data_IF_860102605323
#
_entry.id   IF_860102605323
#
_cell.length_a   1.000
_cell.length_b   1.000
_cell.length_c   1.000
_cell.angle_alpha   90.00
_cell.angle_beta   90.00
_cell.angle_gamma   90.00
#
_symmetry.space_group_name_H-M   'P 1'
#
loop_
_entity.id
_entity.type
_entity.pdbx_description
1 polymer ?
#
# COMPACT_ATOMS: atom_id res chain seq x y z
N UNK A 1 7.38 13.96 -11.16
CA UNK A 1 7.93 12.85 -12.61
C UNK A 1 8.20 11.61 -12.42
N UNK A 2 7.80 11.22 -11.11
CA UNK A 2 8.31 9.63 -10.22
C UNK A 2 6.63 8.97 -11.24
N UNK A 3 5.49 9.24 -10.95
CA UNK A 3 4.42 9.26 -11.51
C UNK A 3 4.11 9.11 -13.10
N UNK A 4 5.09 9.46 -14.16
CA UNK A 4 5.31 9.54 -15.43
C UNK A 4 5.73 8.57 -16.10
N UNK A 5 6.76 7.96 -15.28
CA UNK A 5 7.86 6.91 -15.41
C UNK A 5 7.02 5.33 -15.12
N UNK A 6 6.13 5.24 -13.98
CA UNK A 6 5.85 4.17 -13.63
C UNK A 6 4.58 3.77 -13.75
N UNK A 7 3.46 4.98 -14.15
CA UNK A 7 1.84 4.99 -15.50
C UNK A 7 2.35 3.42 -16.48
N UNK A 8 3.21 3.71 -17.57
CA UNK A 8 3.75 3.03 -18.57
C UNK A 8 3.57 1.42 -18.40
N UNK A 9 4.49 1.04 -17.05
CA UNK A 9 4.67 -0.30 -17.12
C UNK A 9 3.48 -0.98 -16.24
N UNK A 10 2.93 -0.47 -15.33
CA UNK A 10 1.54 -0.57 -14.56
C UNK A 10 0.38 -0.67 -15.82
N UNK A 11 0.13 -0.18 -16.82
CA UNK A 11 -0.30 -0.15 -17.71
C UNK A 11 -0.52 -1.08 -18.43
N UNK A 12 0.73 -1.25 -19.33
CA UNK A 12 0.82 -2.46 -19.59
C UNK A 12 0.83 -4.09 -19.08
N UNK A 13 1.26 -3.97 -17.92
CA UNK A 13 1.25 -5.32 -16.77
C UNK A 13 -0.52 -5.48 -16.98
N UNK A 14 -1.30 -4.42 -16.20
CA UNK A 14 -2.96 -4.87 -16.53
C UNK A 14 -3.11 -5.28 -17.36
N UNK A 15 -2.98 -4.49 -18.56
CA UNK A 15 -3.39 -4.88 -20.01
C UNK A 15 -3.00 -6.54 -20.07
N UNK A 16 -1.54 -6.78 -20.39
CA UNK A 16 -0.96 -8.50 -19.71
C UNK A 16 -1.79 -9.48 -19.26
N UNK A 17 -2.33 -9.05 -18.03
CA UNK A 17 -2.92 -9.53 -17.03
C UNK A 17 -3.98 -9.54 -17.61
N UNK A 18 -4.82 -9.14 -18.13
CA UNK A 18 -6.08 -9.31 -18.40
C UNK A 18 -6.54 -9.74 -19.33
N UNK A 19 -5.51 -9.70 -20.63
CA UNK A 19 -5.21 -10.62 -21.60
C UNK A 19 -5.11 -12.13 -21.30
N UNK A 20 -4.13 -12.62 -20.44
CA UNK A 20 -3.94 -13.37 -20.14
C UNK A 20 -2.85 -14.46 -21.06
N UNK A 21 -3.48 -14.42 -22.52
CA UNK A 21 -2.58 -15.06 -23.97
C UNK A 21 -2.54 -13.56 -25.21
N UNK A 22 -1.86 -13.67 -25.68
CA UNK A 22 -1.39 -12.79 -26.94
C UNK A 22 -0.80 -13.71 -27.64
N UNK A 23 -1.23 -14.15 -28.67
CA UNK A 23 -1.01 -15.28 -29.71
C UNK A 23 -0.72 -16.69 -29.16
N UNK A 24 1.07 -17.02 -29.41
CA UNK A 24 1.40 -18.22 -28.91
C UNK A 24 1.86 -18.25 -27.63
N UNK A 25 1.87 -17.40 -26.61
CA UNK A 25 2.39 -16.62 -25.53
C UNK A 25 1.49 -16.20 -24.47
N UNK A 26 2.07 -16.96 -23.67
CA UNK A 26 0.74 -17.65 -22.52
C UNK A 26 1.54 -16.46 -21.05
N UNK A 27 1.22 -15.29 -20.93
CA UNK A 27 1.32 -14.47 -19.72
C UNK A 27 0.53 -15.27 -18.27
N UNK A 28 0.56 -16.27 -18.29
CA UNK A 28 0.46 -17.00 -16.92
C UNK A 28 1.63 -17.43 -16.36
N UNK A 29 1.66 -16.47 -14.99
CA UNK A 29 2.69 -17.48 -14.76
C UNK A 29 2.25 -18.37 -13.20
N UNK A 30 2.86 -19.04 -12.89
CA UNK A 30 2.22 -19.82 -11.64
C UNK A 30 2.28 -19.42 -10.82
N UNK A 31 1.82 -20.01 -9.76
CA UNK A 31 1.68 -18.63 -8.39
C UNK A 31 2.93 -18.75 -7.66
N UNK A 32 3.78 -19.54 -7.74
CA UNK A 32 4.77 -19.51 -6.57
C UNK A 32 5.77 -18.54 -7.63
N UNK A 33 5.63 -18.64 -8.91
CA UNK A 33 6.93 -17.62 -9.76
C UNK A 33 5.87 -16.10 -9.60
N UNK A 34 4.96 -15.63 -9.34
CA UNK A 34 4.03 -14.61 -9.68
C UNK A 34 4.35 -13.64 -8.28
N UNK A 35 4.66 -14.43 -7.11
CA UNK A 35 4.70 -14.19 -5.78
C UNK A 35 6.18 -13.83 -5.59
N UNK A 36 7.32 -14.69 -6.46
CA UNK A 36 8.55 -14.37 -6.13
C UNK A 36 8.61 -13.06 -6.85
N UNK A 37 8.35 -12.73 -8.44
CA UNK A 37 8.81 -11.62 -9.44
C UNK A 37 7.68 -10.34 -8.55
N UNK A 38 6.55 -10.27 -8.14
CA UNK A 38 6.32 -9.55 -6.83
C UNK A 38 6.93 -9.35 -5.87
N UNK A 39 8.07 -9.64 -4.83
CA UNK A 39 8.52 -9.79 -3.91
C UNK A 39 9.64 -9.23 -4.31
N UNK A 40 10.62 -9.61 -5.69
CA UNK A 40 11.90 -8.66 -6.13
C UNK A 40 11.28 -7.30 -6.91
N UNK A 41 10.51 -6.96 -7.15
CA UNK A 41 9.53 -5.95 -7.79
C UNK A 41 9.43 -5.51 -6.85
N UNK A 42 9.05 -5.19 -5.55
CA UNK A 42 8.45 -4.54 -4.71
C UNK A 42 10.37 -4.15 -4.10
N UNK A 43 10.82 -4.90 -3.90
CA UNK A 43 12.82 -4.66 -3.05
C UNK A 43 13.01 -3.70 -4.06
N UNK A 44 13.43 -4.12 -5.45
CA UNK A 44 14.46 -2.95 -6.53
C UNK A 44 12.98 -1.73 -6.32
N UNK A 45 12.16 -1.47 -6.24
CA UNK A 45 11.21 -0.04 -6.14
C UNK A 45 11.57 0.47 -5.25
N UNK A 46 11.66 -0.58 -4.08
CA UNK A 46 11.77 0.43 -2.66
C UNK A 46 13.42 0.68 -2.74
N UNK A 47 14.41 0.08 -3.27
CA UNK A 47 15.78 0.54 -3.53
C UNK A 47 16.10 1.49 -4.29
N UNK A 48 15.24 1.60 -5.18
CA UNK A 48 15.53 3.08 -5.98
C UNK A 48 15.06 4.37 -5.95
N UNK A 49 13.88 3.96 -4.79
CA UNK A 49 13.17 5.13 -4.26
C UNK A 49 14.14 5.56 -3.10
N UNK A 50 14.55 4.87 -2.18
CA UNK A 50 15.46 5.25 -1.44
C UNK A 50 16.84 5.64 -1.76
N UNK A 51 17.35 5.02 -2.66
CA UNK A 51 18.20 5.89 -3.33
C UNK A 51 18.49 7.47 -4.00
N UNK A 52 17.09 7.59 -4.36
CA UNK A 52 16.52 8.82 -5.11
C UNK A 52 16.12 9.70 -4.44
N UNK A 53 15.59 9.28 -2.98
CA UNK A 53 15.30 10.20 -1.73
C UNK A 53 16.30 10.50 -0.91
N UNK A 54 17.47 9.27 -0.49
CA UNK A 54 18.31 9.21 0.39
C UNK A 54 18.93 10.54 0.43
N UNK A 55 19.71 11.27 -0.44
CA UNK A 55 20.27 12.93 -0.48
C UNK A 55 19.46 13.91 0.27
N UNK A 56 18.42 14.09 -0.48
CA UNK A 56 17.51 14.89 -0.04
C UNK A 56 16.97 14.80 1.64
N UNK A 57 16.69 13.21 1.78
CA UNK A 57 16.30 13.39 2.87
C UNK A 57 17.58 13.40 4.10
N UNK A 58 19.29 12.81 3.74
CA UNK A 58 20.30 12.97 4.70
C UNK A 58 20.33 14.66 5.20
N UNK A 59 19.95 15.26 3.93
CA UNK A 59 20.44 16.94 3.76
C UNK A 59 19.22 17.68 4.75
N UNK A 60 17.71 17.03 4.50
CA UNK A 60 16.64 17.07 5.59
C UNK A 60 16.55 17.24 7.27
N UNK A 61 17.38 16.05 7.23
CA UNK A 61 17.65 15.67 8.58
C UNK A 61 18.34 16.95 9.36
N UNK A 62 19.39 17.40 8.71
CA UNK A 62 20.60 18.14 9.23
C UNK A 62 19.80 19.87 9.71
N UNK A 63 18.66 19.79 9.10
CA UNK A 63 18.37 21.00 9.26
C UNK A 63 16.57 20.85 9.99
N UNK A 64 16.89 22.05 11.24
CA UNK A 64 15.29 22.30 11.96
C UNK A 64 14.41 22.10 11.37
N UNK A 65 13.68 22.13 10.58
CA UNK A 65 13.24 21.68 9.33
C UNK A 65 12.88 20.46 9.48
N UNK A 66 13.79 19.82 9.25
CA UNK A 66 13.18 18.24 9.32
C UNK A 66 12.75 17.60 9.71
N UNK A 67 13.73 17.79 10.85
CA UNK A 67 12.84 17.00 12.77
C UNK A 67 11.80 17.49 12.59
N UNK A 68 11.21 19.19 12.56
CA UNK A 68 9.94 18.94 12.78
C UNK A 68 9.02 18.37 11.71
N UNK A 69 9.29 18.21 10.56
CA UNK A 69 8.52 16.81 9.98
C UNK A 69 8.51 15.82 10.12
N UNK A 70 9.70 15.42 10.29
CA UNK A 70 9.63 13.74 11.13
C UNK A 70 8.70 13.80 12.13
N UNK A 71 9.10 14.88 13.07
CA UNK A 71 7.89 15.12 14.61
C UNK A 71 6.55 14.97 13.70
N UNK A 72 5.78 15.81 12.95
CA UNK A 72 4.46 16.09 12.68
C UNK A 72 4.11 14.58 12.03
N UNK A 73 4.85 13.92 11.28
CA UNK A 73 4.90 12.95 10.51
C UNK A 73 4.57 11.84 11.43
N UNK A 74 5.14 12.07 12.71
CA UNK A 74 5.07 10.34 13.65
C UNK A 74 4.21 10.79 14.29
N UNK A 75 3.46 12.20 14.77
CA UNK A 75 2.41 12.42 15.24
C UNK A 75 1.07 11.94 14.49
N UNK A 76 1.29 12.30 13.33
CA UNK A 76 -0.42 12.48 12.35
C UNK A 76 -0.02 10.72 11.78
N UNK A 77 0.85 9.89 11.61
CA UNK A 77 1.07 8.01 12.08
C UNK A 77 0.07 7.89 12.81
N UNK A 78 0.89 7.82 14.14
CA UNK A 78 0.39 7.71 15.37
C UNK A 78 -1.37 7.77 15.80
N UNK A 79 -1.13 8.96 15.06
CA UNK A 79 -2.96 9.52 15.69
C UNK A 79 -3.74 8.84 14.20
N UNK A 80 -3.52 8.56 13.26
CA UNK A 80 -3.67 7.64 12.29
C UNK A 80 -4.15 5.94 12.75
N UNK A 81 -3.11 5.61 12.91
CA UNK A 81 -3.23 4.25 13.84
C UNK A 81 -3.94 4.20 15.33
N UNK A 82 -4.31 4.85 15.77
CA UNK A 82 -4.86 4.92 16.85
C UNK A 82 -6.27 5.34 16.41
N UNK A 83 -6.61 6.21 15.76
CA UNK A 83 -7.69 6.97 15.47
C UNK A 83 -8.73 5.98 14.25
N UNK A 84 -8.29 5.30 13.35
CA UNK A 84 -8.84 4.96 12.32
C UNK A 84 -9.51 3.40 12.87
N UNK A 85 -8.78 2.43 13.53
CA UNK A 85 -9.66 1.08 13.97
C UNK A 85 -10.61 1.48 15.10
N UNK A 86 -10.17 2.65 15.80
CA UNK A 86 -10.94 3.06 16.59
C UNK A 86 -12.32 3.67 16.35
N UNK A 87 -12.31 4.37 15.42
CA UNK A 87 -13.67 4.80 14.41
C UNK A 87 -14.51 3.60 13.96
N UNK A 88 -13.23 2.10 13.56
CA UNK A 88 -14.14 1.32 12.76
C UNK A 88 -14.76 0.31 13.56
N UNK A 89 -14.00 0.48 15.06
CA UNK A 89 -15.02 -0.49 15.90
C UNK A 89 -16.30 0.14 16.10
N UNK A 90 -15.98 1.49 17.16
CA UNK A 90 -17.43 2.14 17.89
C UNK A 90 -17.98 2.81 16.91
N UNK A 91 -17.57 2.96 15.55
CA UNK A 91 -19.07 3.85 14.63
C UNK A 91 -19.08 2.46 13.81
N UNK A 92 -18.63 2.01 13.17
CA UNK A 92 -19.38 1.01 12.38
C UNK A 92 -19.15 -0.50 12.73
N UNK A 93 -19.29 -0.69 14.34
CA UNK A 93 -19.19 -1.83 15.08
C UNK A 93 -19.00 -2.71 14.43
N UNK A 94 -17.58 -3.24 13.73
CA UNK A 94 -16.99 -4.10 13.36
C UNK A 94 -16.02 -4.92 14.74
N UNK A 95 -15.93 -6.35 14.76
CA UNK A 95 -14.76 -6.93 14.78
C UNK A 95 -13.91 -6.33 14.60
N UNK A 96 -12.73 -6.91 16.06
CA UNK A 96 -11.16 -6.81 15.56
C UNK A 96 -10.72 -7.18 14.65
N UNK A 97 -10.95 -8.69 14.05
CA UNK A 97 -10.74 -9.46 12.73
C UNK A 97 -11.07 -8.58 11.90
N UNK A 98 -12.46 -8.37 11.21
CA UNK A 98 -12.64 -7.09 10.46
C UNK A 98 -12.15 -5.71 10.71
N UNK A 99 -11.99 -5.19 11.82
CA UNK A 99 -11.25 -4.38 11.39
C UNK A 99 -9.66 -3.97 11.05
N UNK A 100 -9.17 -5.09 11.95
CA UNK A 100 -7.72 -5.43 11.12
C UNK A 100 -7.44 -5.52 9.47
N UNK A 101 -8.75 -6.39 8.50
CA UNK A 101 -8.21 -5.91 7.52
C UNK A 101 -8.71 -4.51 6.84
N UNK A 102 -10.41 -3.71 7.68
CA UNK A 102 -10.59 -2.84 6.94
C UNK A 102 -8.69 -1.70 6.75
N UNK A 103 -8.35 -1.91 8.08
CA UNK A 103 -7.64 -0.79 8.53
C UNK A 103 -5.89 -1.06 7.53
N UNK A 104 -5.76 -2.13 7.29
CA UNK A 104 -4.62 -2.35 6.51
C UNK A 104 -5.18 -2.14 4.74
N UNK A 105 -6.47 -2.40 4.24
CA UNK A 105 -6.84 -1.86 3.13
C UNK A 105 -7.33 -0.28 3.09
N UNK A 106 -7.60 0.59 3.86
CA UNK A 106 -7.34 1.75 4.38
C UNK A 106 -5.55 2.32 4.09
N UNK A 107 -4.98 1.81 4.89
CA UNK A 107 -3.34 2.33 4.83
C UNK A 107 -3.16 1.66 3.38
N UNK A 108 -3.66 0.49 3.09
CA UNK A 108 -3.16 0.04 1.33
C UNK A 108 -1.92 -0.15 1.25
N UNK A 109 -2.20 -1.16 2.49
CA UNK A 109 -1.05 -1.72 3.01
C UNK A 109 -0.36 -3.37 2.80
N UNK A 110 -0.09 -3.80 2.14
CA UNK A 110 -0.10 -5.32 2.28
C UNK A 110 0.56 -5.79 2.92
N UNK A 111 1.45 -5.65 3.74
CA UNK A 111 2.24 -5.80 4.83
C UNK A 111 1.53 -5.92 6.31
N UNK A 112 0.89 -5.39 6.53
CA UNK A 112 -0.59 -5.31 7.08
C UNK A 112 -1.11 -5.66 7.12
N UNK A 113 -1.23 -6.17 6.32
CA UNK A 113 -2.70 -7.15 5.76
C UNK A 113 -2.33 -8.69 6.16
N UNK A 114 -0.99 -9.07 5.93
CA UNK A 114 -0.08 -10.11 6.13
C UNK A 114 0.04 -10.68 7.37
N UNK A 115 0.66 -9.34 8.39
CA UNK A 115 0.36 -9.52 9.76
C UNK A 115 -0.89 -9.69 10.22
N UNK A 116 -1.98 -9.27 9.86
CA UNK A 116 -3.07 -9.38 10.31
C UNK A 116 -3.99 -10.79 10.22
N UNK A 117 -3.67 -11.30 8.89
CA UNK A 117 -3.49 -12.77 8.83
C UNK A 117 -3.17 -13.94 9.77
N UNK A 118 -1.73 -13.43 9.66
CA UNK A 118 -1.07 -14.22 10.42
C UNK A 118 -1.68 -14.31 12.02
N UNK A 119 -2.18 -13.01 12.52
CA UNK A 119 -2.53 -12.78 13.99
C UNK A 119 -3.35 -13.43 14.09
N UNK A 120 -4.50 -13.23 13.47
CA UNK A 120 -6.04 -14.43 13.47
C UNK A 120 -6.18 -15.67 12.80
N UNK A 121 -5.30 -16.08 12.70
CA UNK A 121 -4.70 -17.54 12.14
C UNK A 121 -5.27 -18.16 11.52
N UNK A 122 -5.11 -17.04 10.19
CA UNK A 122 -5.55 -16.62 8.58
C UNK A 122 -6.77 -16.73 8.65
N UNK A 123 -7.95 -16.15 9.38
CA UNK A 123 -9.21 -16.31 8.91
C UNK A 123 -9.75 -14.89 7.97
N UNK A 124 -10.12 -15.39 7.05
CA UNK A 124 -10.88 -15.03 5.51
C UNK A 124 -11.10 -14.01 5.59
N UNK A 125 -12.30 -13.48 6.73
CA UNK A 125 -12.77 -11.97 6.77
C UNK A 125 -11.54 -10.89 6.68
N UNK A 126 -10.40 -11.21 7.30
CA UNK A 126 -8.86 -10.22 6.88
C UNK A 126 -9.15 -9.67 5.79
N UNK A 127 -8.74 -10.73 4.98
CA UNK A 127 -8.97 -10.65 3.33
C UNK A 127 -9.78 -9.87 2.93
N UNK A 128 -11.19 -10.89 3.03
CA UNK A 128 -12.47 -10.05 2.50
C UNK A 128 -12.67 -8.36 3.01
N UNK A 129 -12.47 -7.96 4.10
CA UNK A 129 -12.61 -6.70 4.89
C UNK A 129 -11.32 -6.13 3.86
N UNK A 130 -10.10 -6.25 3.72
CA UNK A 130 -9.18 -5.33 2.97
C UNK A 130 -9.72 -5.32 1.71
N UNK A 131 -9.72 -6.44 0.85
CA UNK A 131 -10.39 -6.76 -0.34
C UNK A 131 -11.72 -5.24 -0.87
N UNK A 132 -12.55 -5.44 0.35
CA UNK A 132 -13.25 -3.91 0.34
C UNK A 132 -12.92 -2.65 0.45
N UNK A 133 -11.89 -2.47 1.44
CA UNK A 133 -11.69 -1.38 2.04
C UNK A 133 -10.40 -0.85 0.91
N UNK A 134 -9.92 -1.74 0.16
CA UNK A 134 -8.07 -1.00 -0.18
C UNK A 134 -8.95 -0.26 -1.83
N UNK A 135 -9.48 -0.62 -2.44
CA UNK A 135 -9.73 0.25 -3.84
C UNK A 135 -10.57 1.33 -3.90
N UNK A 136 -11.56 1.21 -2.83
CA UNK A 136 -12.40 2.33 -2.08
C UNK A 136 -11.33 3.55 -1.43
N UNK A 137 -10.14 3.31 -0.34
CA UNK A 137 -9.24 4.07 0.07
C UNK A 137 -7.92 4.32 -1.34
N UNK A 138 -8.15 3.43 -1.91
CA UNK A 138 -7.02 4.38 -3.63
C UNK A 138 -7.75 5.33 -3.84
N UNK A 139 -9.15 4.77 -4.39
CA UNK A 139 -9.59 5.90 -5.06
C UNK A 139 -9.96 7.32 -4.14
N UNK A 140 -9.84 7.27 -3.45
CA UNK A 140 -10.46 8.34 -2.32
C UNK A 140 -8.65 9.59 -1.94
N UNK A 141 -7.96 8.15 -2.08
CA UNK A 141 -6.35 8.94 -2.16
C UNK A 141 -5.95 9.81 -3.28
N UNK A 142 -6.27 9.33 -4.06
CA UNK A 142 -6.03 9.75 -5.44
C UNK A 142 -6.60 11.00 -5.54
N UNK A 143 -8.26 11.55 -5.49
CA UNK A 143 -9.33 12.20 -5.78
C UNK A 143 -8.46 13.41 -4.59
N UNK A 144 -8.24 13.21 -3.50
CA UNK A 144 -7.49 13.68 -2.41
C UNK A 144 -6.05 14.73 -2.94
N UNK A 145 -5.11 14.06 -3.32
CA UNK A 145 -4.28 14.28 -4.16
C UNK A 145 -4.42 15.32 -5.02
N UNK A 146 -5.32 14.85 -5.80
CA UNK A 146 -5.58 15.51 -7.20
C UNK A 146 -5.98 17.12 -6.12
N UNK A 147 -6.96 17.32 -5.08
CA UNK A 147 -7.48 18.79 -4.70
C UNK A 147 -6.19 19.60 -4.49
N UNK A 148 -5.18 19.00 -3.58
CA UNK A 148 -4.25 19.52 -2.76
C UNK A 148 -3.27 19.75 -3.78
N UNK A 149 -2.70 19.68 -5.22
CA UNK A 149 -2.08 19.71 -6.07
C UNK A 149 -2.25 20.39 -7.46
#
# INVERSE_FOLDING_TARGET
MLFRSGGGPLIIGLLLGFRSRVGPITFQLPHGANLVLRQIGVLVFLAAAGLASGSTFADALGTGTGLKLMAAGAVCSLAFALLVPLVIEVVLHKDHVATSGIFAGVETQPAALAYAVERTGGDERVNMAYALAFPAAMIAKIIVVQFLV
#
